data_IF_361233525315
#
_entry.id   IF_361233525315
#
_cell.length_a   1.000
_cell.length_b   1.000
_cell.length_c   1.000
_cell.angle_alpha   90.00
_cell.angle_beta   90.00
_cell.angle_gamma   90.00
#
_symmetry.space_group_name_H-M   'P 1'
#
loop_
_entity.id
_entity.type
_entity.pdbx_description
1 polymer ?
#
# COMPACT_ATOMS: atom_id res chain seq x y z
N UNK A 1 26.64 -90.87 23.89
CA UNK A 1 27.35 -89.68 24.00
C UNK A 1 28.34 -89.63 24.77
N UNK A 2 29.50 -89.27 24.98
CA UNK A 2 30.35 -88.52 25.30
C UNK A 2 30.77 -87.80 25.91
N UNK A 3 30.95 -87.08 27.29
CA UNK A 3 30.84 -86.22 28.10
C UNK A 3 32.05 -85.44 27.57
N UNK A 4 31.33 -83.87 27.47
CA UNK A 4 32.09 -82.74 26.91
C UNK A 4 33.08 -82.62 28.45
N UNK A 5 34.25 -82.30 28.14
CA UNK A 5 35.20 -82.20 29.40
C UNK A 5 35.81 -80.93 28.96
N UNK A 6 35.38 -79.82 29.65
CA UNK A 6 35.49 -78.26 29.77
C UNK A 6 37.17 -77.72 29.91
N UNK A 7 38.00 -78.65 30.85
CA UNK A 7 38.53 -78.30 31.66
C UNK A 7 40.81 -78.19 30.57
N UNK A 8 40.14 -79.45 29.66
CA UNK A 8 41.31 -79.50 29.09
C UNK A 8 41.91 -78.92 27.52
N UNK A 9 41.07 -77.48 27.57
CA UNK A 9 40.65 -76.65 26.45
C UNK A 9 41.89 -75.18 26.36
N UNK A 10 42.56 -75.04 25.20
CA UNK A 10 43.66 -73.90 25.79
C UNK A 10 42.37 -72.59 25.68
N UNK A 11 42.74 -71.89 26.70
CA UNK A 11 41.68 -70.81 27.45
C UNK A 11 41.85 -69.95 26.18
N UNK A 12 40.98 -69.37 25.22
CA UNK A 12 40.77 -68.51 24.20
C UNK A 12 41.56 -66.88 24.56
N UNK A 13 42.14 -66.63 24.51
CA UNK A 13 42.49 -65.29 25.09
C UNK A 13 42.02 -64.05 24.80
N UNK A 14 41.05 -63.30 25.71
CA UNK A 14 40.76 -62.17 25.12
C UNK A 14 41.23 -61.45 24.35
N UNK A 15 40.54 -61.10 23.25
CA UNK A 15 40.70 -60.55 22.07
C UNK A 15 40.90 -58.26 22.49
N UNK A 16 40.43 -58.30 23.61
CA UNK A 16 40.24 -57.18 24.01
C UNK A 16 41.13 -57.37 25.24
N UNK A 17 42.34 -56.71 24.82
CA UNK A 17 43.54 -56.60 25.93
C UNK A 17 43.68 -54.84 25.90
N UNK A 18 43.75 -54.37 27.21
CA UNK A 18 43.86 -52.90 26.97
C UNK A 18 45.43 -53.32 26.98
N UNK A 19 46.49 -52.23 26.15
CA UNK A 19 47.39 -51.52 26.31
C UNK A 19 48.25 -51.87 27.80
N UNK A 20 49.55 -52.00 27.72
CA UNK A 20 50.37 -52.16 28.98
C UNK A 20 50.35 -50.47 29.88
N UNK A 21 49.86 -50.79 31.18
CA UNK A 21 49.90 -49.40 31.96
C UNK A 21 48.82 -48.00 31.18
N UNK A 22 47.37 -48.69 30.71
CA UNK A 22 46.78 -48.27 30.01
C UNK A 22 45.67 -47.86 31.19
N UNK A 23 45.54 -48.29 32.35
CA UNK A 23 45.07 -47.62 33.19
C UNK A 23 45.88 -46.91 34.73
N UNK A 24 47.12 -47.06 34.80
CA UNK A 24 48.19 -46.59 35.55
C UNK A 24 48.19 -45.21 34.63
N UNK A 25 48.21 -45.05 33.74
CA UNK A 25 48.35 -43.70 33.44
C UNK A 25 47.36 -42.78 32.85
N UNK A 26 46.65 -43.13 33.03
CA UNK A 26 44.79 -42.48 32.30
C UNK A 26 44.58 -41.37 33.27
N UNK A 27 45.20 -41.69 34.36
CA UNK A 27 44.69 -40.08 35.41
C UNK A 27 45.56 -38.89 35.14
N UNK A 28 46.77 -39.31 34.47
CA UNK A 28 47.73 -38.42 34.59
C UNK A 28 47.01 -37.70 33.29
N UNK A 29 47.23 -38.64 32.24
CA UNK A 29 46.90 -38.27 30.89
C UNK A 29 45.47 -37.95 30.94
N UNK A 30 44.37 -37.71 31.90
CA UNK A 30 43.20 -36.92 31.84
C UNK A 30 42.95 -35.75 32.52
N UNK A 31 44.25 -35.32 33.69
CA UNK A 31 44.40 -34.55 34.25
C UNK A 31 44.79 -33.03 33.17
N UNK A 32 46.11 -33.58 33.07
CA UNK A 32 46.94 -32.93 31.36
C UNK A 32 45.59 -33.24 30.38
N UNK A 33 44.95 -33.63 30.03
CA UNK A 33 43.81 -33.28 28.82
C UNK A 33 42.84 -32.08 29.37
N UNK A 34 42.41 -31.67 30.56
CA UNK A 34 41.22 -31.18 30.97
C UNK A 34 42.66 -30.15 31.43
N UNK A 35 43.83 -29.85 32.37
CA UNK A 35 44.28 -29.22 31.74
C UNK A 35 45.02 -27.81 30.86
N UNK A 36 45.19 -29.01 29.70
CA UNK A 36 45.81 -28.50 28.22
C UNK A 36 44.76 -28.33 27.26
N UNK A 37 43.59 -28.26 27.69
CA UNK A 37 42.08 -28.14 26.59
C UNK A 37 41.13 -26.88 27.70
N UNK A 38 41.39 -25.85 26.68
CA UNK A 38 41.20 -24.42 27.08
C UNK A 38 39.10 -24.68 27.91
N UNK A 39 38.39 -24.84 28.53
CA UNK A 39 37.40 -24.90 29.84
C UNK A 39 36.59 -24.27 29.13
N UNK A 40 36.79 -22.94 27.85
CA UNK A 40 35.69 -22.44 27.51
C UNK A 40 36.55 -22.07 26.24
N UNK A 41 36.32 -22.41 25.17
CA UNK A 41 36.39 -21.99 23.78
C UNK A 41 34.49 -22.04 23.73
N UNK A 42 33.89 -20.80 24.16
CA UNK A 42 32.61 -20.18 23.98
C UNK A 42 32.61 -20.56 22.15
N UNK A 43 32.26 -21.63 22.14
CA UNK A 43 31.46 -21.36 20.54
C UNK A 43 30.71 -20.11 20.63
N UNK A 44 30.80 -19.16 19.50
CA UNK A 44 30.16 -18.03 19.45
C UNK A 44 28.64 -18.59 19.18
N UNK A 45 27.93 -18.69 19.86
CA UNK A 45 26.34 -19.27 19.18
C UNK A 45 25.43 -18.27 19.26
N UNK A 46 25.15 -17.55 18.15
CA UNK A 46 24.34 -16.96 17.55
C UNK A 46 23.04 -17.20 17.73
N UNK A 47 22.14 -16.65 18.81
CA UNK A 47 20.79 -17.11 18.81
C UNK A 47 19.81 -16.90 17.37
N UNK A 48 19.16 -17.80 16.82
CA UNK A 48 18.75 -17.91 15.48
C UNK A 48 17.58 -16.94 15.62
N UNK A 49 16.68 -16.62 16.69
CA UNK A 49 15.51 -16.32 17.06
C UNK A 49 15.72 -14.62 16.94
N UNK A 50 17.04 -14.18 17.11
CA UNK A 50 17.35 -12.48 17.18
C UNK A 50 17.10 -12.23 16.10
N UNK A 51 17.49 -13.06 14.63
CA UNK A 51 17.59 -12.44 13.29
C UNK A 51 16.28 -12.44 12.37
N UNK A 52 15.22 -13.43 13.32
CA UNK A 52 13.81 -14.09 12.68
C UNK A 52 12.85 -12.31 12.91
N UNK A 53 13.10 -11.76 14.00
CA UNK A 53 12.61 -10.99 14.51
C UNK A 53 12.48 -9.56 13.57
N UNK A 54 14.08 -9.08 13.72
CA UNK A 54 14.28 -8.37 12.28
C UNK A 54 13.68 -8.39 11.11
N UNK A 55 13.69 -9.61 10.12
CA UNK A 55 13.06 -9.97 8.99
C UNK A 55 11.18 -9.86 8.96
N UNK A 56 10.90 -9.89 9.98
CA UNK A 56 9.85 -9.99 10.46
C UNK A 56 9.00 -8.68 10.77
N UNK A 57 9.81 -7.65 11.22
CA UNK A 57 9.65 -6.83 11.19
C UNK A 57 9.64 -5.66 9.74
N UNK A 58 11.01 -6.46 9.07
CA UNK A 58 10.62 -5.65 7.92
C UNK A 58 9.63 -6.11 6.81
N UNK A 59 9.09 -7.16 6.91
CA UNK A 59 7.64 -7.87 6.05
C UNK A 59 6.64 -7.07 6.75
N UNK A 60 6.46 -6.70 8.25
CA UNK A 60 5.63 -6.01 8.50
C UNK A 60 5.47 -4.27 7.49
N UNK A 61 7.23 -3.41 7.90
CA UNK A 61 7.19 -2.95 7.38
C UNK A 61 6.71 -2.42 5.76
N UNK A 62 7.51 -2.94 4.68
CA UNK A 62 7.19 -3.36 3.42
C UNK A 62 5.16 -3.32 3.44
N UNK A 63 4.79 -4.53 4.37
CA UNK A 63 3.26 -4.64 3.73
C UNK A 63 2.65 -3.43 4.68
N UNK A 64 3.12 -2.58 5.77
CA UNK A 64 2.14 -1.44 6.04
C UNK A 64 2.32 -0.22 4.90
N UNK A 65 3.64 -0.21 4.64
CA UNK A 65 3.75 0.18 2.84
C UNK A 65 2.97 0.61 1.84
N UNK A 66 2.83 -0.92 1.43
CA UNK A 66 2.28 -1.68 0.36
C UNK A 66 0.62 -1.38 0.74
N UNK A 67 -0.26 -1.39 2.00
CA UNK A 67 -1.50 -1.26 2.28
C UNK A 67 -1.76 0.42 2.28
N UNK A 68 -0.59 1.21 2.88
CA UNK A 68 -0.93 3.07 2.68
C UNK A 68 -1.05 3.06 1.20
N UNK A 69 -0.26 2.41 0.15
CA UNK A 69 -0.53 3.08 -1.09
C UNK A 69 -1.32 3.31 -2.02
N UNK A 70 -2.93 2.38 -1.73
CA UNK A 70 -4.22 2.46 -2.39
C UNK A 70 -4.93 3.56 -1.95
N UNK A 71 -4.65 4.32 -0.24
CA UNK A 71 -5.20 5.14 0.41
C UNK A 71 -4.33 6.71 -0.10
N UNK A 72 -3.00 6.65 0.05
CA UNK A 72 -2.58 7.77 -0.67
C UNK A 72 -3.06 7.89 -1.77
N UNK A 73 -3.18 6.97 -3.14
CA UNK A 73 -3.65 7.36 -4.44
C UNK A 73 -5.40 7.74 -4.44
N UNK A 74 -5.25 7.44 -3.84
CA UNK A 74 -6.91 8.25 -3.31
C UNK A 74 -7.62 9.61 -2.94
N UNK A 75 -6.54 9.88 -2.20
CA UNK A 75 -6.25 11.10 -1.66
C UNK A 75 -5.65 12.12 -2.83
N UNK A 76 -4.93 11.68 -3.51
CA UNK A 76 -4.15 12.42 -4.52
C UNK A 76 -4.83 12.55 -6.08
N UNK A 77 -5.89 11.63 -5.68
CA UNK A 77 -6.80 11.20 -7.03
C UNK A 77 -7.63 11.97 -6.42
N UNK A 78 -8.67 12.62 -5.73
CA UNK A 78 -9.34 13.25 -5.08
C UNK A 78 -9.02 14.40 -5.88
N UNK A 79 -9.14 15.38 -6.92
CA UNK A 79 -9.33 16.54 -7.74
C UNK A 79 -10.51 17.38 -6.81
N UNK A 80 -9.34 18.58 -6.35
CA UNK A 80 -10.44 19.42 -5.56
C UNK A 80 -11.77 20.05 -6.97
N UNK A 81 -11.71 18.99 -7.02
CA UNK A 81 -13.51 19.56 -8.22
C UNK A 81 -14.37 19.64 -7.57
N UNK A 82 -15.14 21.06 -7.35
CA UNK A 82 -16.46 20.98 -6.42
C UNK A 82 -17.15 19.92 -6.66
N UNK A 83 -17.33 18.97 -5.64
CA UNK A 83 -18.05 18.00 -5.31
C UNK A 83 -19.83 18.59 -5.72
N UNK A 84 -20.37 17.95 -6.73
CA UNK A 84 -21.95 18.08 -7.04
C UNK A 84 -22.64 18.37 -6.02
N UNK A 85 -22.94 17.36 -4.42
CA UNK A 85 -23.30 17.61 -3.36
C UNK A 85 -22.86 19.17 -2.85
N UNK A 86 -21.65 19.87 -3.22
CA UNK A 86 -21.37 20.62 -2.41
C UNK A 86 -21.53 21.70 -3.62
N UNK A 87 -22.01 21.70 -4.87
CA UNK A 87 -22.68 23.45 -5.60
C UNK A 87 -24.09 23.37 -5.21
N UNK A 88 -24.55 21.83 -5.14
CA UNK A 88 -26.15 22.04 -5.12
C UNK A 88 -26.31 22.75 -3.54
N UNK A 89 -25.64 22.29 -2.28
CA UNK A 89 -25.68 22.84 -1.07
C UNK A 89 -25.44 24.53 -1.28
N UNK A 90 -24.38 25.19 -2.28
CA UNK A 90 -24.60 26.12 -2.16
C UNK A 90 -25.24 26.71 -2.23
N UNK A 91 -25.90 26.05 -3.73
CA UNK A 91 -26.81 27.36 -4.19
C UNK A 91 -28.51 27.39 -3.69
N UNK A 92 -28.34 25.76 -3.22
CA UNK A 92 -29.94 25.78 -2.09
C UNK A 92 -29.53 26.63 -0.71
N UNK A 93 -28.48 26.62 -0.20
CA UNK A 93 -28.31 27.44 1.28
C UNK A 93 -28.12 28.87 1.00
N UNK A 94 -27.37 29.49 -0.44
CA UNK A 94 -26.89 30.71 -0.41
C UNK A 94 -27.87 30.98 -1.33
N UNK A 95 -29.36 31.01 -1.46
CA UNK A 95 -30.40 30.86 -2.83
C UNK A 95 -30.75 32.56 -2.93
N UNK A 96 -29.75 33.50 -2.91
CA UNK A 96 -29.77 35.02 -3.30
C UNK A 96 -29.00 35.05 -4.03
N UNK A 97 -28.87 34.65 -5.23
CA UNK A 97 -28.13 34.64 -6.75
C UNK A 97 -28.82 35.82 -7.31
N UNK A 98 -27.95 37.10 -7.27
CA UNK A 98 -28.81 38.13 -8.04
C UNK A 98 -28.92 37.78 -9.18
N UNK A 99 -30.17 38.29 -9.79
CA UNK A 99 -30.18 37.82 -11.34
C UNK A 99 -29.25 38.78 -12.35
N UNK A 100 -28.72 39.82 -11.86
CA UNK A 100 -27.77 41.09 -12.50
C UNK A 100 -27.06 39.84 -12.22
N UNK A 101 -25.77 39.90 -11.33
CA UNK A 101 -24.94 39.23 -11.10
C UNK A 101 -24.74 37.67 -12.19
N UNK A 102 -26.10 36.67 -12.35
CA UNK A 102 -25.75 35.55 -13.19
C UNK A 102 -25.82 36.95 -14.76
N UNK A 103 -26.46 37.23 -14.77
CA UNK A 103 -26.27 38.18 -16.20
C UNK A 103 -24.81 38.20 -16.61
N UNK A 104 -24.12 39.16 -15.36
CA UNK A 104 -22.78 39.18 -15.55
C UNK A 104 -21.44 38.33 -15.81
N UNK A 105 -22.30 36.86 -15.32
CA UNK A 105 -20.90 36.34 -14.90
C UNK A 105 -21.45 35.24 -16.36
N UNK A 106 -22.32 35.02 -17.15
CA UNK A 106 -22.94 34.11 -18.25
C UNK A 106 -22.30 35.19 -19.25
N UNK A 107 -22.15 36.32 -19.33
CA UNK A 107 -21.53 37.04 -20.57
C UNK A 107 -20.74 37.76 -20.35
N UNK A 108 -19.43 36.45 -21.03
CA UNK A 108 -17.94 37.14 -20.87
C UNK A 108 -17.82 38.50 -22.07
N UNK A 109 -18.28 39.24 -21.75
CA UNK A 109 -17.53 40.70 -22.78
C UNK A 109 -17.68 40.46 -24.19
N UNK A 110 -18.71 39.81 -24.62
CA UNK A 110 -18.80 39.55 -26.18
C UNK A 110 -20.05 39.54 -26.31
N UNK A 111 -21.52 39.78 -26.09
CA UNK A 111 -22.46 40.19 -26.53
C UNK A 111 -23.02 41.31 -25.60
N UNK A 112 -22.27 42.74 -25.72
CA UNK A 112 -23.34 43.62 -25.78
C UNK A 112 -24.66 43.37 -26.27
N UNK A 113 -25.45 43.06 -25.79
CA UNK A 113 -27.25 43.43 -25.92
C UNK A 113 -27.45 44.82 -26.23
N UNK A 114 -27.05 44.97 -27.10
CA UNK A 114 -27.06 46.37 -27.51
C UNK A 114 -29.11 46.11 -28.14
N UNK A 115 -29.63 46.56 -26.98
CA UNK A 115 -30.79 46.82 -27.44
C UNK A 115 -30.76 47.88 -28.05
N UNK A 116 -30.35 48.18 -29.35
CA UNK A 116 -30.64 48.78 -30.54
C UNK A 116 -31.61 49.67 -31.04
N UNK A 117 -32.35 50.34 -29.80
CA UNK A 117 -32.81 51.13 -30.15
C UNK A 117 -33.07 52.35 -31.36
N UNK A 118 -32.43 51.53 -32.58
CA UNK A 118 -32.67 51.86 -33.72
C UNK A 118 -33.89 52.76 -34.07
N UNK A 119 -34.35 54.24 -34.24
CA UNK A 119 -35.69 54.27 -34.35
C UNK A 119 -35.83 53.58 -35.81
N UNK A 120 -36.75 52.73 -36.02
CA UNK A 120 -36.74 51.93 -36.98
C UNK A 120 -37.91 52.72 -38.16
N UNK A 121 -37.57 52.95 -38.68
CA UNK A 121 -38.28 53.96 -39.78
C UNK A 121 -39.86 53.05 -40.03
N UNK A 122 -41.09 53.63 -39.78
CA UNK A 122 -42.47 53.27 -39.99
C UNK A 122 -42.11 52.35 -41.12
N UNK A 123 -41.77 52.68 -42.64
CA UNK A 123 -41.95 52.66 -43.89
C UNK A 123 -41.49 50.97 -43.96
N UNK A 124 -40.28 51.37 -43.01
CA UNK A 124 -38.99 49.58 -43.31
C UNK A 124 -39.71 48.74 -42.29
N UNK A 125 -40.53 48.77 -41.59
CA UNK A 125 -41.31 48.22 -40.57
C UNK A 125 -42.66 47.78 -41.29
N UNK A 126 -43.69 48.92 -42.18
CA UNK A 126 -44.74 48.27 -42.68
C UNK A 126 -44.06 47.49 -44.03
N UNK A 127 -43.11 47.63 -44.48
CA UNK A 127 -43.00 46.48 -45.64
C UNK A 127 -42.24 45.23 -45.15
N UNK A 128 -41.61 44.90 -44.31
CA UNK A 128 -40.99 44.25 -43.37
C UNK A 128 -42.61 43.27 -42.73
N UNK A 129 -43.44 43.81 -42.40
CA UNK A 129 -44.83 43.10 -41.86
C UNK A 129 -45.20 42.82 -43.34
N UNK A 130 -45.71 43.31 -44.36
CA UNK A 130 -46.52 43.19 -45.47
C UNK A 130 -45.65 42.26 -46.23
N UNK A 131 -44.18 41.98 -46.34
CA UNK A 131 -43.29 41.28 -46.86
C UNK A 131 -43.22 39.30 -46.03
N UNK A 132 -43.92 39.19 -44.72
CA UNK A 132 -44.05 38.12 -44.23
C UNK A 132 -44.97 37.61 -43.80
N UNK A 133 -45.52 37.04 -44.23
CA UNK A 133 -47.22 36.85 -44.23
C UNK A 133 -47.39 35.04 -42.84
N UNK A 134 -46.49 35.16 -42.51
CA UNK A 134 -46.23 34.28 -40.80
C UNK A 134 -45.91 34.74 -39.94
N UNK A 135 -46.19 36.32 -39.67
CA UNK A 135 -45.75 36.93 -38.25
C UNK A 135 -46.87 37.01 -37.67
N UNK A 136 -47.85 36.44 -38.07
CA UNK A 136 -49.05 35.99 -37.00
C UNK A 136 -49.04 35.01 -35.84
N UNK A 137 -47.58 34.22 -36.60
CA UNK A 137 -47.24 32.39 -36.29
C UNK A 137 -46.14 33.22 -34.93
N UNK A 138 -45.55 33.98 -34.58
CA UNK A 138 -44.45 34.91 -33.61
C UNK A 138 -45.46 34.67 -32.91
N UNK A 139 -46.67 35.84 -32.60
CA UNK A 139 -47.57 36.54 -31.29
C UNK A 139 -48.29 34.75 -30.70
N UNK A 140 -48.58 33.83 -31.77
CA UNK A 140 -49.10 32.76 -31.22
C UNK A 140 -48.07 31.58 -30.43
N UNK A 141 -47.09 31.48 -30.50
CA UNK A 141 -46.15 30.90 -29.93
C UNK A 141 -44.99 31.40 -28.63
N UNK A 142 -46.26 32.26 -27.70
CA UNK A 142 -45.84 32.86 -26.85
C UNK A 142 -46.77 32.35 -25.41
#
# INVERSE_FOLDING_TARGET
>A
MTPFKLDNTPKIESGFKTPDSYFENFQAVLIEKLANEPIVKETKVISIFRKRKTVLLAIAAVFTIALMIPILYQSYSKSKDLDEATIENYLTEEGHINQDEIISEIEPESNIIILDTKEIETQTLEDMLASNPNIENLVIEN
#
